data_IF_183672804854
#
_entry.id   IF_183672804854
#
_cell.length_a   1.000
_cell.length_b   1.000
_cell.length_c   1.000
_cell.angle_alpha   90.00
_cell.angle_beta   90.00
_cell.angle_gamma   90.00
#
_symmetry.space_group_name_H-M   'P 1'
#
loop_
_entity.id
_entity.type
_entity.pdbx_description
1 polymer ?
#
# COMPACT_ATOMS: atom_id res chain seq x y z
N UNK A 1 -7.99 -32.68 33.93
CA UNK A 1 -6.60 -32.15 34.41
C UNK A 1 -5.54 -31.71 32.59
N UNK A 2 -6.00 -32.34 32.32
CA UNK A 2 -4.81 -31.69 30.57
C UNK A 2 -5.49 -30.19 29.88
N UNK A 3 -6.81 -29.71 30.50
CA UNK A 3 -7.38 -28.34 29.67
C UNK A 3 -6.27 -27.72 31.38
N UNK A 4 -6.32 -27.60 32.19
CA UNK A 4 -5.83 -26.65 33.20
C UNK A 4 -3.72 -26.22 32.80
N UNK A 5 -3.64 -27.70 32.55
CA UNK A 5 -2.19 -27.63 31.65
C UNK A 5 -1.69 -26.84 30.65
N UNK A 6 -2.96 -27.56 29.61
CA UNK A 6 -2.64 -26.40 28.11
C UNK A 6 -2.54 -24.89 28.80
N UNK A 7 -4.31 -24.76 29.36
CA UNK A 7 -4.10 -23.06 29.66
C UNK A 7 -2.36 -22.31 30.58
N UNK A 8 -2.06 -23.10 31.70
CA UNK A 8 -0.81 -22.72 31.87
C UNK A 8 0.34 -22.76 31.06
N UNK A 9 0.27 -23.14 30.16
CA UNK A 9 1.73 -23.27 29.00
C UNK A 9 1.47 -22.52 28.42
N UNK A 10 -0.03 -21.76 27.93
CA UNK A 10 -0.17 -20.84 27.07
C UNK A 10 -0.40 -19.65 28.00
N UNK A 11 0.04 -19.18 29.21
CA UNK A 11 0.22 -18.27 29.69
C UNK A 11 1.35 -17.92 30.25
N UNK A 12 2.44 -18.87 30.27
CA UNK A 12 3.50 -19.00 30.20
C UNK A 12 4.38 -18.98 29.35
N UNK A 13 3.98 -19.36 27.95
CA UNK A 13 4.17 -18.98 26.56
C UNK A 13 4.02 -17.25 26.50
N UNK A 14 3.22 -17.09 27.08
CA UNK A 14 2.60 -15.61 26.97
C UNK A 14 3.40 -14.76 27.45
N UNK A 15 3.82 -15.32 28.68
CA UNK A 15 4.49 -14.33 29.31
C UNK A 15 6.58 -13.93 29.03
N UNK A 16 6.99 -14.88 28.33
CA UNK A 16 8.12 -14.99 28.20
C UNK A 16 7.90 -15.06 26.71
N UNK A 17 7.23 -14.45 26.10
CA UNK A 17 7.01 -13.26 24.77
C UNK A 17 7.07 -12.09 25.09
N UNK A 18 6.39 -11.81 26.57
CA UNK A 18 6.35 -10.51 27.08
C UNK A 18 7.35 -9.65 27.67
N UNK A 19 7.98 -10.45 28.13
CA UNK A 19 9.62 -9.98 29.23
C UNK A 19 10.67 -9.97 28.63
N UNK A 20 11.23 -10.21 27.23
CA UNK A 20 12.10 -9.86 26.79
C UNK A 20 13.08 -11.13 26.48
N UNK A 21 13.74 -11.52 24.64
CA UNK A 21 14.74 -11.75 24.68
C UNK A 21 15.82 -11.10 24.83
N UNK A 22 16.92 -11.88 25.26
CA UNK A 22 18.07 -11.86 25.83
C UNK A 22 18.91 -10.39 25.36
N UNK A 23 19.22 -9.05 26.04
CA UNK A 23 20.08 -7.82 25.11
C UNK A 23 21.23 -8.38 25.12
N UNK A 24 21.51 -9.63 24.40
CA UNK A 24 23.07 -9.79 24.09
C UNK A 24 23.57 -9.07 22.82
N UNK A 25 22.95 -8.05 22.51
CA UNK A 25 23.81 -7.00 21.14
C UNK A 25 23.95 -5.66 21.21
N UNK A 26 23.70 -5.68 22.94
CA UNK A 26 24.37 -4.24 23.00
C UNK A 26 25.72 -4.11 23.32
N UNK A 27 26.88 -4.48 23.03
CA UNK A 27 28.02 -4.62 23.01
C UNK A 27 28.56 -4.76 21.90
N UNK A 28 28.26 -4.15 20.48
CA UNK A 28 29.11 -3.76 19.31
C UNK A 28 29.30 -2.65 19.03
N UNK A 29 30.23 -1.53 19.38
CA UNK A 29 30.98 -0.46 18.56
C UNK A 29 30.16 0.23 18.29
N UNK A 30 30.28 1.81 18.86
CA UNK A 30 30.51 2.98 18.64
C UNK A 30 30.16 3.13 16.96
N UNK A 31 29.24 3.29 16.25
CA UNK A 31 29.51 3.72 14.77
C UNK A 31 28.44 4.96 14.46
N UNK A 32 28.70 5.94 13.93
CA UNK A 32 28.06 7.45 13.53
C UNK A 32 26.85 6.76 13.20
N UNK A 33 25.75 7.44 13.99
CA UNK A 33 24.46 7.67 14.12
C UNK A 33 23.72 7.54 12.13
N UNK A 34 23.58 7.01 11.65
CA UNK A 34 22.88 6.95 10.34
C UNK A 34 21.18 7.16 11.19
N UNK A 35 20.52 8.52 10.52
CA UNK A 35 19.48 8.91 10.89
C UNK A 35 18.57 7.62 10.26
N UNK A 36 17.52 7.60 11.21
CA UNK A 36 16.44 7.12 10.88
C UNK A 36 15.93 7.17 9.95
N UNK A 37 15.92 6.77 8.72
CA UNK A 37 15.14 6.93 7.25
C UNK A 37 14.31 5.81 7.66
N UNK A 38 12.53 6.31 7.85
CA UNK A 38 11.67 5.65 8.26
C UNK A 38 11.12 5.11 6.67
N UNK A 39 11.36 3.87 6.93
CA UNK A 39 11.26 2.82 5.32
C UNK A 39 9.64 3.11 5.83
N UNK A 40 8.99 3.50 4.65
CA UNK A 40 7.67 3.65 4.33
C UNK A 40 7.64 2.03 4.33
N UNK A 41 6.49 1.63 4.73
CA UNK A 41 5.88 0.33 4.62
C UNK A 41 5.32 0.29 3.15
N UNK A 42 5.10 0.80 2.43
CA UNK A 42 4.94 0.58 0.84
C UNK A 42 6.86 0.24 0.03
N UNK A 43 7.81 0.48 0.96
CA UNK A 43 8.65 -0.03 0.54
C UNK A 43 9.38 -1.64 1.14
N UNK A 44 8.77 -2.03 1.97
CA UNK A 44 8.93 -3.44 2.29
C UNK A 44 8.40 -4.33 1.61
N UNK A 45 7.10 -3.60 0.67
CA UNK A 45 6.10 -4.30 0.04
C UNK A 45 6.63 -4.47 -1.60
N UNK A 46 7.36 -3.35 -2.13
CA UNK A 46 7.76 -2.77 -3.58
C UNK A 46 9.09 -2.43 -3.06
N UNK A 47 9.67 -3.20 -3.17
CA UNK A 47 11.64 -3.10 -3.52
C UNK A 47 11.80 -1.77 -4.51
N UNK A 48 11.52 -0.69 -4.38
CA UNK A 48 12.39 0.24 -4.90
C UNK A 48 13.75 0.10 -4.60
N UNK A 49 14.71 0.13 -5.99
CA UNK A 49 16.19 0.63 -5.16
C UNK A 49 16.06 2.15 -4.75
N UNK A 50 16.95 2.28 -3.51
CA UNK A 50 17.44 3.57 -3.21
C UNK A 50 18.24 4.51 -4.19
N UNK A 51 17.59 5.45 -4.89
CA UNK A 51 18.35 6.35 -5.82
C UNK A 51 19.46 6.92 -4.87
N UNK A 52 20.96 6.63 -5.23
CA UNK A 52 21.93 7.62 -3.98
C UNK A 52 22.00 9.24 -4.47
N UNK A 53 21.73 9.74 -3.42
CA UNK A 53 21.78 11.21 -3.40
C UNK A 53 23.19 11.75 -3.71
N UNK A 54 23.22 12.21 -4.84
CA UNK A 54 23.81 12.85 -5.68
C UNK A 54 23.98 14.34 -4.86
N UNK A 55 25.10 14.83 -4.32
CA UNK A 55 25.76 16.42 -3.79
C UNK A 55 25.55 17.30 -4.38
N UNK A 56 24.17 17.99 -4.55
CA UNK A 56 24.05 19.29 -5.41
C UNK A 56 24.87 20.57 -5.03
N UNK A 57 25.36 20.73 -5.37
CA UNK A 57 26.59 22.00 -5.26
C UNK A 57 25.54 23.30 -4.99
N UNK A 58 25.19 24.03 -4.41
CA UNK A 58 24.34 24.97 -3.97
C UNK A 58 24.68 26.01 -4.80
N UNK A 59 23.82 26.40 -5.97
CA UNK A 59 23.60 27.30 -6.72
C UNK A 59 23.17 28.75 -5.67
N UNK A 60 23.72 29.72 -6.29
CA UNK A 60 22.90 31.10 -5.70
C UNK A 60 21.89 32.02 -6.39
N UNK A 61 20.90 32.21 -5.18
CA UNK A 61 19.64 32.33 -5.99
C UNK A 61 19.98 33.76 -6.56
N UNK A 62 18.71 34.19 -7.35
CA UNK A 62 18.95 35.20 -8.12
C UNK A 62 17.37 35.04 -8.34
N UNK A 63 16.64 36.12 -7.86
CA UNK A 63 14.74 36.36 -8.29
C UNK A 63 14.64 36.30 -9.25
N UNK A 64 13.70 35.65 -9.60
CA UNK A 64 12.69 35.48 -11.06
C UNK A 64 11.48 36.89 -11.00
N UNK A 65 11.55 37.96 -11.58
CA UNK A 65 10.46 38.58 -11.70
C UNK A 65 9.42 37.82 -12.46
N UNK A 66 7.99 38.05 -11.49
CA UNK A 66 7.14 37.55 -11.94
C UNK A 66 6.35 37.53 -13.49
N UNK A 67 6.00 36.72 -14.20
CA UNK A 67 5.09 37.12 -15.39
C UNK A 67 3.99 36.06 -15.59
N UNK A 68 2.99 36.66 -15.13
CA UNK A 68 1.43 36.20 -14.93
C UNK A 68 1.30 34.93 -16.18
N UNK A 69 0.68 33.97 -16.04
CA UNK A 69 0.80 33.31 -16.88
C UNK A 69 -0.72 32.92 -17.04
N UNK A 70 -1.47 32.91 -18.64
CA UNK A 70 -2.74 32.65 -19.05
C UNK A 70 -3.33 31.51 -18.70
N UNK A 71 -4.70 31.33 -18.21
CA UNK A 71 -5.35 30.47 -17.85
C UNK A 71 -5.42 29.26 -18.73
N UNK A 72 -5.12 28.32 -17.42
CA UNK A 72 -5.25 26.79 -18.78
C UNK A 72 -6.54 26.52 -18.73
N UNK A 73 -6.31 25.88 -20.32
CA UNK A 73 -7.77 25.53 -21.26
C UNK A 73 -8.60 24.79 -19.88
N UNK A 74 -9.84 24.82 -19.53
CA UNK A 74 -10.82 23.76 -18.94
C UNK A 74 -10.85 22.59 -19.99
N UNK A 75 -10.21 21.62 -19.71
CA UNK A 75 -10.50 19.94 -20.39
C UNK A 75 -12.07 19.55 -19.88
N UNK A 76 -13.16 20.07 -21.07
CA UNK A 76 -14.28 19.47 -21.01
C UNK A 76 -13.69 18.04 -21.21
N UNK A 77 -14.23 17.50 -19.83
CA UNK A 77 -14.45 15.76 -20.16
C UNK A 77 -16.08 15.93 -20.96
N UNK A 78 -15.38 15.19 -22.09
CA UNK A 78 -16.29 14.51 -22.91
C UNK A 78 -17.01 13.70 -22.11
N UNK A 79 -18.04 13.47 -21.66
CA UNK A 79 -18.72 12.41 -20.96
C UNK A 79 -19.02 10.94 -21.92
N UNK A 80 -18.26 10.15 -21.62
CA UNK A 80 -18.21 8.89 -22.94
C UNK A 80 -19.80 8.72 -22.84
N UNK A 81 -20.47 8.83 -23.76
CA UNK A 81 -21.94 7.88 -24.54
C UNK A 81 -21.34 6.46 -24.08
N UNK A 82 -21.72 5.61 -23.21
CA UNK A 82 -21.71 4.27 -22.45
C UNK A 82 -22.97 3.79 -23.76
N UNK A 83 -22.33 2.62 -24.77
CA UNK A 83 -23.34 2.45 -25.93
C UNK A 83 -23.61 0.91 -24.84
N UNK A 84 -24.72 1.08 -24.92
CA UNK A 84 -25.35 -0.39 -24.47
C UNK A 84 -25.00 -1.81 -25.32
N UNK A 85 -24.21 -2.25 -24.55
CA UNK A 85 -23.55 -3.44 -25.33
C UNK A 85 -23.80 -4.81 -25.17
N UNK A 86 -24.28 -5.57 -25.58
CA UNK A 86 -24.37 -6.84 -24.39
C UNK A 86 -23.30 -6.90 -23.94
N UNK A 87 -23.31 -8.09 -22.91
CA UNK A 87 -22.13 -8.28 -22.48
C UNK A 87 -21.56 -9.77 -22.93
N UNK A 88 -20.32 -9.37 -23.00
CA UNK A 88 -19.55 -10.29 -24.05
C UNK A 88 -18.40 -10.77 -23.09
N UNK A 89 -18.42 -10.46 -21.46
CA UNK A 89 -17.50 -11.08 -21.04
C UNK A 89 -17.83 -11.43 -19.63
N UNK A 90 -17.50 -12.66 -19.11
CA UNK A 90 -18.00 -12.96 -17.37
C UNK A 90 -16.99 -12.96 -16.80
N UNK A 91 -16.60 -12.32 -15.99
CA UNK A 91 -15.60 -12.45 -14.95
C UNK A 91 -16.30 -12.99 -13.48
N UNK A 92 -15.57 -14.15 -13.20
CA UNK A 92 -16.67 -15.09 -12.26
C UNK A 92 -15.12 -15.31 -10.76
N UNK A 93 -15.51 -14.68 -9.87
CA UNK A 93 -14.60 -14.24 -8.67
C UNK A 93 -14.95 -15.17 -7.85
N UNK A 94 -14.44 -16.16 -7.06
CA UNK A 94 -14.61 -17.69 -6.16
C UNK A 94 -13.56 -16.74 -5.10
N UNK A 95 -14.30 -17.24 -3.77
CA UNK A 95 -13.54 -17.42 -2.89
C UNK A 95 -14.46 -16.88 -1.55
N UNK A 96 -13.39 -16.76 -0.16
CA UNK A 96 -14.03 -16.32 1.28
C UNK A 96 -14.70 -14.89 1.10
N UNK A 97 -14.86 -14.29 2.50
CA UNK A 97 -15.16 -12.99 2.45
C UNK A 97 -14.31 -11.98 1.79
N UNK A 98 -13.16 -12.11 1.62
CA UNK A 98 -12.16 -11.10 0.99
C UNK A 98 -12.68 -11.38 -0.54
N UNK A 99 -13.00 -12.22 -1.02
CA UNK A 99 -13.72 -12.47 -2.93
C UNK A 99 -14.75 -11.63 -2.73
N UNK A 100 -15.62 -11.29 -1.94
CA UNK A 100 -17.03 -10.78 -1.61
C UNK A 100 -16.72 -8.96 -2.10
N UNK A 101 -15.50 -8.66 -0.95
CA UNK A 101 -14.89 -7.43 -1.21
C UNK A 101 -14.48 -6.91 -2.69
N UNK A 102 -14.36 -8.12 -2.87
CA UNK A 102 -13.26 -7.75 -4.17
C UNK A 102 -14.34 -8.00 -5.46
N UNK A 103 -15.27 -8.92 -6.05
CA UNK A 103 -16.07 -8.43 -6.37
C UNK A 103 -16.92 -6.96 -6.27
N UNK A 104 -17.58 -6.82 -5.41
CA UNK A 104 -18.07 -5.82 -5.15
C UNK A 104 -17.02 -4.29 -5.77
N UNK A 105 -15.76 -4.30 -5.48
CA UNK A 105 -14.82 -3.13 -5.67
C UNK A 105 -14.75 -3.76 -6.88
N UNK A 106 -14.70 -4.47 -7.81
CA UNK A 106 -14.84 -4.66 -9.36
C UNK A 106 -15.82 -4.51 -10.25
N UNK A 107 -17.05 -4.50 -9.52
CA UNK A 107 -18.16 -4.07 -10.33
C UNK A 107 -18.54 -2.89 -9.86
N UNK A 108 -17.63 -1.91 -9.19
CA UNK A 108 -17.73 -0.18 -9.24
C UNK A 108 -16.52 0.06 -10.60
N UNK A 109 -15.12 -0.43 -10.16
CA UNK A 109 -14.28 -0.17 -10.80
C UNK A 109 -14.79 -0.33 -12.67
N UNK A 110 -15.70 -1.41 -13.47
CA UNK A 110 -15.83 -1.42 -14.49
C UNK A 110 -17.39 -0.85 -14.98
N UNK A 111 -17.91 -0.05 -14.21
CA UNK A 111 -19.12 0.77 -14.60
C UNK A 111 -19.09 0.84 -16.12
N UNK A 112 -17.70 1.99 -16.45
CA UNK A 112 -17.69 2.19 -17.89
C UNK A 112 -17.66 1.57 -18.22
N UNK A 113 -17.71 0.03 -18.46
CA UNK A 113 -17.44 -1.23 -19.29
C UNK A 113 -18.36 -1.94 -19.30
N UNK A 114 -19.52 -2.05 -20.00
CA UNK A 114 -20.98 -2.48 -20.06
C UNK A 114 -20.69 -4.11 -20.64
N UNK A 115 -19.40 -4.29 -21.00
CA UNK A 115 -19.29 -5.55 -22.06
C UNK A 115 -18.98 -6.70 -21.03
N UNK A 116 -18.72 -6.16 -19.69
CA UNK A 116 -18.05 -6.87 -18.57
C UNK A 116 -19.31 -6.99 -17.97
N UNK A 117 -19.51 -8.65 -16.97
CA UNK A 117 -20.63 -8.41 -15.98
C UNK A 117 -19.44 -9.43 -15.06
N UNK A 118 -19.41 -9.22 -13.44
CA UNK A 118 -18.76 -9.66 -12.38
C UNK A 118 -20.02 -10.79 -11.81
N UNK A 119 -19.29 -11.87 -11.78
CA UNK A 119 -20.41 -12.54 -11.49
C UNK A 119 -19.41 -13.49 -10.00
N UNK A 120 -19.73 -12.95 -8.73
CA UNK A 120 -19.14 -13.85 -7.30
C UNK A 120 -20.42 -14.83 -6.49
N UNK A 121 -18.98 -15.71 -6.42
CA UNK A 121 -19.54 -16.94 -5.48
C UNK A 121 -18.93 -17.70 -4.76
N UNK A 122 -19.84 -17.79 -3.51
CA UNK A 122 -19.04 -17.87 -2.53
C UNK A 122 -18.77 -19.57 -1.98
#
# INVERSE_FOLDING_TARGET
MRLRALFTMLAAAGLLLLTGGPPSLAQQARQPQPQPQQRSLFQLFWQQPQQPQAVQPQRQRVAPVARRRPAAPVVVRDDPVIPKVDVAHHILVIGDSLANLLADGLEEALEDRPDLAVIARA
#
